data_IF_723984863748
#
_entry.id   IF_723984863748
#
_cell.length_a   1.000
_cell.length_b   1.000
_cell.length_c   1.000
_cell.angle_alpha   90.00
_cell.angle_beta   90.00
_cell.angle_gamma   90.00
#
_symmetry.space_group_name_H-M   'P 1'
#
loop_
_entity.id
_entity.type
_entity.pdbx_description
1 polymer ?
#
# COMPACT_ATOMS: atom_id res chain seq x y z
N UNK A 1 7.23 29.21 -15.93
CA UNK A 1 7.89 28.46 -16.09
C UNK A 1 9.27 28.51 -15.55
N UNK A 2 9.60 27.35 -14.74
CA UNK A 2 10.86 27.37 -13.72
C UNK A 2 12.23 26.33 -14.13
N UNK A 3 12.14 26.92 -15.36
CA UNK A 3 13.22 25.87 -16.62
C UNK A 3 13.37 24.47 -16.63
N UNK A 4 13.04 23.67 -15.24
CA UNK A 4 13.04 22.53 -15.20
C UNK A 4 11.35 21.73 -15.54
N UNK A 5 10.51 22.81 -15.43
CA UNK A 5 9.23 22.15 -15.47
C UNK A 5 8.13 23.66 -16.56
N UNK A 6 7.73 22.81 -17.81
CA UNK A 6 6.70 23.63 -18.57
C UNK A 6 5.07 22.80 -18.19
N UNK A 7 4.62 24.01 -18.11
CA UNK A 7 2.99 23.81 -18.16
C UNK A 7 2.26 23.86 -19.30
N UNK A 8 1.45 22.62 -19.63
CA UNK A 8 0.98 22.52 -21.43
C UNK A 8 -0.62 22.36 -20.62
N UNK A 9 -0.90 23.28 -21.55
CA UNK A 9 -2.94 22.93 -21.37
C UNK A 9 -3.26 21.85 -22.89
N UNK A 10 -3.83 21.43 -22.47
CA UNK A 10 -4.39 19.82 -23.26
C UNK A 10 -5.93 20.08 -23.38
N UNK A 11 -6.51 20.41 -24.48
CA UNK A 11 -7.78 20.17 -25.10
C UNK A 11 -8.12 19.64 -26.16
N UNK A 12 -9.62 18.68 -26.28
CA UNK A 12 -9.98 17.52 -27.50
C UNK A 12 -8.50 17.67 -28.45
N UNK A 13 -7.53 16.89 -27.73
CA UNK A 13 -5.99 16.57 -28.71
C UNK A 13 -5.42 17.36 -29.19
N UNK A 14 -5.62 18.61 -28.71
CA UNK A 14 -4.66 20.02 -29.32
C UNK A 14 -3.56 20.25 -27.65
N UNK A 15 -2.58 20.46 -27.59
CA UNK A 15 -2.21 20.23 -26.39
C UNK A 15 -1.16 21.74 -26.97
N UNK A 16 -1.01 23.13 -25.92
CA UNK A 16 -0.78 24.05 -25.65
C UNK A 16 0.20 24.20 -24.58
N UNK A 17 1.48 24.60 -24.99
CA UNK A 17 2.41 25.36 -24.02
C UNK A 17 2.11 26.22 -23.33
N UNK A 18 2.05 26.47 -22.02
CA UNK A 18 1.26 27.69 -20.93
C UNK A 18 2.93 28.69 -21.19
N UNK A 19 2.72 30.07 -21.25
CA UNK A 19 3.79 31.15 -21.46
C UNK A 19 3.76 31.22 -19.78
N UNK A 20 5.21 31.91 -19.16
CA UNK A 20 5.29 32.08 -17.88
C UNK A 20 4.16 33.58 -17.11
N UNK A 21 4.06 34.36 -18.13
CA UNK A 21 3.27 35.48 -17.67
C UNK A 21 1.19 34.83 -17.60
N UNK A 22 1.07 33.75 -18.61
CA UNK A 22 -0.25 33.12 -18.47
C UNK A 22 -0.85 32.52 -17.55
N UNK A 23 -1.80 32.88 -16.77
CA UNK A 23 -2.72 32.44 -15.38
C UNK A 23 -3.58 31.33 -16.30
N UNK A 24 -3.29 29.72 -15.65
CA UNK A 24 -3.97 29.03 -16.47
C UNK A 24 -5.63 29.15 -15.92
N UNK A 25 -6.15 29.59 -14.36
CA UNK A 25 -7.28 30.06 -14.15
C UNK A 25 -8.00 31.07 -15.35
N UNK A 26 -7.22 31.84 -16.00
CA UNK A 26 -7.44 32.89 -16.86
C UNK A 26 -7.36 32.59 -18.17
N UNK A 27 -7.00 31.13 -18.69
CA UNK A 27 -7.37 30.67 -19.81
C UNK A 27 -8.50 29.44 -19.44
N UNK A 28 -8.92 29.03 -18.17
CA UNK A 28 -9.93 28.27 -18.25
C UNK A 28 -11.07 29.21 -18.60
N UNK A 29 -11.23 30.32 -17.73
CA UNK A 29 -12.18 31.16 -18.00
C UNK A 29 -12.98 31.74 -19.21
N UNK A 30 -11.55 31.90 -20.23
CA UNK A 30 -11.62 31.94 -21.44
C UNK A 30 -12.41 31.08 -22.59
N UNK A 31 -12.20 29.78 -21.82
CA UNK A 31 -12.75 28.80 -22.50
C UNK A 31 -14.30 28.70 -21.93
N UNK A 32 -14.31 28.78 -21.06
CA UNK A 32 -16.09 28.66 -20.79
C UNK A 32 -16.66 27.35 -20.68
N UNK A 33 -17.56 26.97 -21.20
CA UNK A 33 -18.19 25.46 -21.63
C UNK A 33 -16.94 24.05 -21.95
N UNK A 34 -15.78 24.44 -22.52
CA UNK A 34 -14.82 24.07 -23.09
C UNK A 34 -14.02 23.54 -21.05
N UNK A 35 -14.14 24.49 -20.80
CA UNK A 35 -13.09 24.54 -19.78
C UNK A 35 -13.29 23.10 -18.76
N UNK A 36 -14.24 22.37 -18.82
CA UNK A 36 -14.24 20.92 -18.16
C UNK A 36 -13.73 19.75 -18.84
N UNK A 37 -13.30 19.98 -19.92
CA UNK A 37 -12.48 19.02 -20.69
C UNK A 37 -11.27 19.46 -20.67
N UNK A 38 -10.17 20.23 -20.43
CA UNK A 38 -9.21 20.79 -19.74
C UNK A 38 -8.24 20.73 -18.70
N UNK A 39 -7.21 19.53 -19.72
CA UNK A 39 -6.25 19.05 -18.69
C UNK A 39 -4.86 19.97 -18.44
N UNK A 40 -4.85 20.44 -17.44
CA UNK A 40 -3.19 20.59 -17.30
C UNK A 40 -2.00 20.04 -17.11
N UNK A 41 -1.11 19.94 -17.79
CA UNK A 41 -0.16 18.46 -17.75
C UNK A 41 1.55 19.34 -17.23
N UNK A 42 2.06 18.75 -16.18
CA UNK A 42 3.39 19.70 -16.08
C UNK A 42 4.39 18.76 -16.27
N UNK A 43 4.67 18.92 -17.57
CA UNK A 43 6.30 18.15 -18.07
C UNK A 43 7.43 18.79 -17.42
N UNK A 44 8.52 17.35 -16.84
CA UNK A 44 9.70 17.84 -16.53
C UNK A 44 10.41 18.50 -17.65
N UNK A 45 11.46 19.37 -18.10
CA UNK A 45 12.52 19.83 -19.00
C UNK A 45 13.97 19.99 -18.24
N UNK A 46 14.37 18.56 -18.65
CA UNK A 46 15.69 17.47 -18.02
C UNK A 46 15.90 16.45 -18.35
N UNK A 47 17.21 16.02 -18.05
CA UNK A 47 17.60 14.32 -18.35
C UNK A 47 17.34 14.18 -16.82
N UNK A 48 16.41 12.65 -16.84
CA UNK A 48 16.33 12.11 -15.28
C UNK A 48 17.35 10.92 -15.00
N UNK A 49 17.84 11.18 -14.08
CA UNK A 49 18.59 9.96 -13.07
C UNK A 49 17.93 8.64 -13.20
N UNK A 50 17.68 7.63 -13.83
CA UNK A 50 17.61 6.40 -13.24
C UNK A 50 17.25 5.19 -13.93
N UNK A 51 18.23 5.16 -14.74
CA UNK A 51 18.50 3.43 -15.31
C UNK A 51 16.67 2.67 -15.96
N UNK A 52 16.97 1.96 -17.09
CA UNK A 52 17.51 2.09 -18.53
C UNK A 52 17.34 0.63 -19.59
N UNK A 53 18.18 0.90 -20.42
CA UNK A 53 17.39 -0.52 -21.29
C UNK A 53 16.07 0.23 -22.31
N UNK A 54 16.23 -0.12 -23.99
CA UNK A 54 17.40 0.25 -24.90
C UNK A 54 16.81 1.00 -26.11
N UNK A 55 17.73 1.70 -27.16
CA UNK A 55 17.81 1.89 -27.90
C UNK A 55 16.55 2.50 -29.34
N UNK A 56 16.90 3.32 -29.67
CA UNK A 56 16.49 3.83 -31.27
C UNK A 56 16.50 2.97 -32.52
N UNK A 57 15.66 3.20 -33.38
CA UNK A 57 14.85 4.59 -34.22
C UNK A 57 13.65 4.75 -34.74
N UNK A 58 13.34 5.85 -34.46
CA UNK A 58 12.23 6.28 -35.82
C UNK A 58 13.00 5.76 -37.18
N UNK A 59 12.00 5.30 -38.02
CA UNK A 59 11.66 5.56 -39.62
C UNK A 59 10.23 4.95 -40.09
N UNK A 60 9.36 5.11 -40.34
CA UNK A 60 8.62 5.09 -41.57
C UNK A 60 7.86 3.62 -41.83
N UNK A 61 6.72 3.57 -42.01
CA UNK A 61 6.44 2.86 -42.75
C UNK A 61 4.61 2.97 -42.54
N UNK A 62 3.63 3.22 -43.50
CA UNK A 62 2.14 3.89 -43.31
C UNK A 62 1.40 2.76 -42.94
N UNK A 63 0.26 2.90 -42.40
CA UNK A 63 -0.75 2.75 -43.04
C UNK A 63 -2.38 3.49 -42.58
N UNK A 64 -3.03 3.52 -42.98
CA UNK A 64 -4.08 5.09 -42.69
C UNK A 64 -5.49 4.08 -41.63
N UNK A 65 -5.67 5.00 -40.79
CA UNK A 65 -6.80 4.26 -40.09
C UNK A 65 -8.11 4.99 -40.61
N UNK A 66 -9.33 4.41 -41.01
CA UNK A 66 -10.17 5.42 -41.51
C UNK A 66 -11.15 6.36 -40.35
N UNK A 67 -11.85 7.32 -40.68
CA UNK A 67 -12.56 7.84 -39.32
C UNK A 67 -13.91 6.91 -38.86
N UNK A 68 -14.19 7.98 -37.64
CA UNK A 68 -15.07 7.37 -37.12
C UNK A 68 -16.46 8.42 -37.51
N UNK A 69 -17.67 7.62 -38.17
CA UNK A 69 -18.77 8.43 -38.14
C UNK A 69 -19.69 8.38 -36.84
N UNK A 70 -19.86 9.54 -35.99
CA UNK A 70 -21.14 9.42 -35.28
C UNK A 70 -22.56 10.24 -36.14
N UNK A 71 -23.32 10.49 -35.99
CA UNK A 71 -24.38 9.61 -34.61
C UNK A 71 -25.79 9.51 -35.38
N UNK A 72 -26.33 8.48 -35.38
CA UNK A 72 -27.62 8.29 -35.86
C UNK A 72 -28.76 7.91 -34.94
N UNK A 73 -30.27 8.38 -35.14
CA UNK A 73 -31.21 8.72 -33.95
C UNK A 73 -31.60 7.01 -33.64
N UNK A 74 -32.68 6.93 -32.48
CA UNK A 74 -33.48 6.36 -32.26
C UNK A 74 -34.61 6.02 -33.02
N UNK A 75 -34.60 4.68 -33.10
CA UNK A 75 -35.94 3.51 -33.26
C UNK A 75 -36.17 2.62 -32.55
N UNK A 76 -37.72 2.04 -32.37
CA UNK A 76 -37.89 1.81 -31.22
C UNK A 76 -37.45 0.80 -31.80
N UNK A 77 -37.00 -0.92 -30.86
CA UNK A 77 -37.62 -2.30 -30.47
C UNK A 77 -38.89 -2.60 -30.68
N UNK A 78 -39.28 -3.86 -31.21
CA UNK A 78 -40.91 -4.01 -31.85
C UNK A 78 -40.64 -5.31 -31.07
N UNK A 79 -41.10 -5.67 -29.96
CA UNK A 79 -42.18 -7.13 -29.14
C UNK A 79 -41.36 -8.18 -30.04
N UNK A 80 -40.25 -8.30 -28.68
CA UNK A 80 -39.92 -10.08 -28.36
C UNK A 80 -40.69 -10.82 -27.93
N UNK A 81 -41.12 -12.17 -27.97
CA UNK A 81 -42.53 -13.13 -27.60
C UNK A 81 -41.75 -13.31 -26.21
N UNK A 82 -42.27 -13.06 -25.42
CA UNK A 82 -41.61 -13.87 -23.68
C UNK A 82 -42.86 -15.40 -23.91
N UNK A 83 -41.88 -16.40 -23.93
CA UNK A 83 -42.30 -17.41 -23.48
C UNK A 83 -41.93 -17.94 -21.95
N UNK A 84 -43.02 -17.96 -21.00
CA UNK A 84 -42.67 -18.39 -19.64
C UNK A 84 -42.63 -19.93 -19.62
N UNK A 85 -41.55 -19.99 -19.14
CA UNK A 85 -41.38 -21.61 -18.06
C UNK A 85 -40.95 -21.27 -16.71
N UNK A 86 -42.53 -21.95 -16.45
CA UNK A 86 -42.09 -21.84 -14.77
C UNK A 86 -41.86 -23.81 -14.56
N UNK A 87 -41.94 -23.68 -13.09
CA UNK A 87 -40.84 -25.13 -12.77
C UNK A 87 -41.93 -26.17 -12.54
N UNK A 88 -41.22 -27.43 -12.47
CA UNK A 88 -41.38 -28.76 -11.74
C UNK A 88 -40.08 -29.40 -11.22
N UNK A 89 -39.68 -29.64 -10.32
CA UNK A 89 -39.35 -30.74 -9.21
C UNK A 89 -39.45 -31.85 -9.50
N UNK A 90 -38.88 -32.74 -9.61
CA UNK A 90 -38.67 -33.99 -8.39
C UNK A 90 -39.26 -35.22 -9.30
N UNK A 91 -38.39 -36.62 -9.12
CA UNK A 91 -37.40 -37.40 -8.76
C UNK A 91 -37.47 -38.81 -9.14
N UNK A 92 -36.19 -39.42 -8.97
CA UNK A 92 -36.06 -41.02 -8.71
C UNK A 92 -36.96 -41.46 -9.98
N UNK A 93 -35.97 -42.76 -10.27
CA UNK A 93 -34.79 -43.25 -9.58
C UNK A 93 -35.28 -45.28 -9.33
N UNK A 94 -35.11 -45.63 -10.38
CA UNK A 94 -34.45 -47.51 -9.96
C UNK A 94 -35.90 -47.92 -9.24
N UNK A 95 -36.40 -48.93 -9.64
CA UNK A 95 -35.85 -50.39 -9.52
C UNK A 95 -37.14 -50.90 -10.87
N UNK A 96 -36.42 -53.29 -10.93
CA UNK A 96 -37.12 -53.72 -11.78
C UNK A 96 -38.13 -54.27 -10.94
N UNK A 97 -39.06 -55.15 -11.86
CA UNK A 97 -39.19 -56.74 -12.22
C UNK A 97 -40.31 -57.11 -12.91
N UNK A 98 -40.00 -58.34 -13.59
CA UNK A 98 -40.72 -59.49 -14.06
C UNK A 98 -42.13 -59.58 -14.38
N UNK A 99 -42.83 -59.94 -15.44
CA UNK A 99 -43.73 -61.16 -15.89
C UNK A 99 -45.23 -60.52 -16.75
N UNK A 100 -45.06 -61.09 -17.88
CA UNK A 100 -45.47 -62.34 -18.28
C UNK A 100 -47.24 -61.68 -18.56
N UNK A 101 -47.86 -61.47 -19.31
CA UNK A 101 -48.88 -61.71 -20.64
C UNK A 101 -49.01 -61.03 -21.90
N UNK A 102 -49.29 -61.44 -23.37
CA UNK A 102 -49.75 -62.93 -23.53
C UNK A 102 -50.09 -62.79 -25.11
N UNK A 103 -49.49 -63.56 -25.94
CA UNK A 103 -49.90 -63.99 -27.30
C UNK A 103 -51.08 -64.08 -27.89
N UNK A 104 -51.68 -64.17 -28.62
CA UNK A 104 -52.34 -65.33 -29.32
C UNK A 104 -51.70 -64.38 -31.30
N UNK A 105 -51.59 -65.69 -32.56
CA UNK A 105 -51.60 -65.24 -33.87
C UNK A 105 -50.62 -64.99 -34.30
N UNK A 106 -49.45 -65.93 -34.96
CA UNK A 106 -50.15 -66.88 -36.10
C UNK A 106 -50.04 -66.24 -37.21
N UNK A 107 -48.74 -66.37 -38.20
CA UNK A 107 -48.07 -67.93 -38.70
C UNK A 107 -47.19 -67.65 -39.80
N UNK A 108 -46.14 -67.95 -40.34
CA UNK A 108 -45.08 -69.43 -39.95
C UNK A 108 -44.23 -68.53 -40.56
N UNK A 109 -42.56 -68.63 -40.23
CA UNK A 109 -41.26 -68.84 -40.61
C UNK A 109 -40.60 -70.52 -40.13
N UNK A 110 -40.33 -71.33 -41.16
CA UNK A 110 -39.67 -72.22 -41.08
C UNK A 110 -38.51 -72.56 -41.48
N UNK A 111 -37.16 -72.06 -40.55
CA UNK A 111 -35.99 -72.15 -40.81
C UNK A 111 -35.84 -74.15 -40.27
N UNK A 112 -34.59 -74.29 -41.06
CA UNK A 112 -33.80 -75.62 -41.29
C UNK A 112 -32.78 -75.46 -40.01
N UNK A 113 -32.51 -76.09 -38.72
CA UNK A 113 -32.51 -77.99 -39.16
C UNK A 113 -32.43 -77.96 -37.49
N UNK A 114 -31.94 -79.32 -37.47
CA UNK A 114 -31.31 -80.71 -38.09
C UNK A 114 -32.26 -82.05 -37.60
N UNK A 115 -31.68 -83.20 -38.62
CA UNK A 115 -32.23 -84.53 -38.49
C UNK A 115 -32.27 -85.48 -37.02
N UNK A 116 -33.51 -85.86 -36.78
CA UNK A 116 -33.93 -86.47 -35.14
C UNK A 116 -34.89 -87.50 -36.42
N UNK A 117 -34.02 -89.02 -37.04
CA UNK A 117 -33.75 -90.10 -36.55
C UNK A 117 -34.17 -90.30 -35.42
N UNK A 118 -34.61 -91.87 -35.06
CA UNK A 118 -34.93 -92.86 -34.40
C UNK A 118 -36.74 -92.14 -33.69
N UNK A 119 -37.70 -93.27 -34.16
CA UNK A 119 -37.81 -94.42 -33.58
C UNK A 119 -38.25 -95.45 -34.98
N UNK A 120 -38.04 -96.22 -35.34
CA UNK A 120 -39.01 -97.45 -36.32
C UNK A 120 -37.83 -98.47 -36.33
N UNK A 121 -36.97 -99.32 -36.04
CA UNK A 121 -36.17 -100.56 -36.42
C UNK A 121 -36.22 -100.87 -38.05
N UNK A 122 -35.30 -100.60 -38.92
CA UNK A 122 -34.55 -101.15 -39.67
C UNK A 122 -33.70 -100.60 -40.14
N UNK A 123 -32.61 -100.92 -41.14
CA UNK A 123 -32.13 -100.40 -41.86
C UNK A 123 -31.96 -100.57 -43.41
N UNK A 124 -33.12 -99.55 -43.40
CA UNK A 124 -33.36 -99.45 -45.26
C UNK A 124 -32.80 -98.31 -45.88
N UNK A 125 -31.84 -98.59 -46.81
CA UNK A 125 -31.40 -98.02 -47.45
C UNK A 125 -32.29 -97.04 -47.64
N UNK A 126 -32.30 -95.21 -47.71
CA UNK A 126 -32.80 -94.70 -47.71
C UNK A 126 -33.57 -94.88 -49.33
N UNK A 127 -34.68 -94.71 -49.82
CA UNK A 127 -34.76 -95.59 -51.26
C UNK A 127 -34.52 -94.72 -52.09
N UNK A 128 -34.29 -94.83 -53.47
CA UNK A 128 -33.42 -93.93 -54.41
C UNK A 128 -34.47 -92.71 -54.61
N UNK A 129 -35.91 -92.84 -54.49
CA UNK A 129 -36.37 -91.56 -54.72
C UNK A 129 -36.98 -90.63 -53.36
N UNK A 130 -36.31 -91.17 -51.97
CA UNK A 130 -36.48 -90.31 -50.76
C UNK A 130 -34.82 -89.32 -51.17
N UNK A 131 -33.74 -89.89 -51.16
CA UNK A 131 -32.49 -89.38 -51.80
C UNK A 131 -32.52 -88.35 -53.08
N UNK A 132 -33.51 -88.83 -54.27
CA UNK A 132 -34.22 -87.57 -55.09
C UNK A 132 -34.75 -86.75 -54.96
N UNK A 133 -35.80 -87.43 -53.78
CA UNK A 133 -36.59 -85.97 -53.37
C UNK A 133 -35.66 -84.96 -52.61
N UNK A 134 -34.94 -85.44 -51.69
CA UNK A 134 -33.79 -84.43 -50.66
C UNK A 134 -32.60 -83.87 -52.15
N UNK A 135 -32.42 -84.14 -52.79
CA UNK A 135 -31.47 -83.69 -54.27
C UNK A 135 -32.12 -82.58 -54.53
N UNK A 136 -33.90 -82.79 -55.22
CA UNK A 136 -34.52 -82.09 -55.81
C UNK A 136 -34.74 -80.73 -54.59
N UNK A 137 -34.78 -81.07 -53.46
CA UNK A 137 -35.61 -80.04 -52.63
C UNK A 137 -34.04 -78.98 -52.24
N UNK A 138 -32.64 -79.53 -52.20
CA UNK A 138 -31.25 -79.02 -52.27
C UNK A 138 -31.23 -77.68 -53.64
N UNK A 139 -31.56 -78.83 -54.43
CA UNK A 139 -31.16 -77.85 -55.77
C UNK A 139 -32.45 -76.37 -56.14
N UNK A 140 -33.39 -76.64 -55.32
CA UNK A 140 -34.67 -75.11 -55.62
C UNK A 140 -33.63 -74.77 -54.50
N UNK A 141 -33.29 -75.03 -53.45
CA UNK A 141 -32.91 -73.93 -52.43
C UNK A 141 -31.88 -72.93 -52.49
N UNK A 142 -30.73 -73.61 -53.41
CA UNK A 142 -29.63 -73.10 -54.63
C UNK A 142 -30.32 -72.25 -55.34
N UNK A 143 -31.30 -72.66 -56.05
CA UNK A 143 -31.11 -71.95 -57.00
C UNK A 143 -32.05 -70.28 -56.22
N UNK A 144 -32.42 -70.77 -55.19
CA UNK A 144 -33.60 -69.14 -55.04
C UNK A 144 -31.93 -68.30 -53.83
N UNK A 145 -31.15 -69.51 -53.24
CA UNK A 145 -30.39 -68.49 -53.54
C UNK A 145 -29.26 -68.09 -53.85
N UNK A 146 -28.95 -68.73 -55.06
CA UNK A 146 -28.65 -67.93 -56.33
C UNK A 146 -29.13 -66.91 -56.61
N UNK A 147 -30.24 -66.69 -56.80
CA UNK A 147 -31.06 -65.42 -56.59
C UNK A 147 -31.04 -64.48 -56.10
N UNK A 148 -30.90 -64.64 -54.82
CA UNK A 148 -30.45 -63.84 -53.97
C UNK A 148 -29.29 -63.13 -54.03
N UNK A 149 -28.23 -63.83 -54.43
CA UNK A 149 -26.87 -63.48 -54.41
C UNK A 149 -26.75 -62.74 -55.79
N UNK A 150 -27.59 -63.05 -56.45
CA UNK A 150 -27.29 -62.18 -57.68
C UNK A 150 -27.96 -61.27 -57.95
N UNK A 151 -29.66 -60.96 -56.99
CA UNK A 151 -29.87 -59.43 -56.60
C UNK A 151 -29.49 -58.38 -55.69
N UNK A 152 -28.75 -59.57 -54.47
CA UNK A 152 -27.92 -58.34 -54.16
C UNK A 152 -26.45 -58.03 -54.57
N UNK A 153 -25.87 -58.78 -55.80
CA UNK A 153 -24.81 -58.53 -56.58
C UNK A 153 -25.56 -57.28 -56.99
N UNK A 154 -26.44 -57.58 -57.84
CA UNK A 154 -27.36 -56.44 -58.34
C UNK A 154 -27.63 -55.05 -57.93
N UNK A 155 -27.95 -55.24 -56.37
CA UNK A 155 -27.87 -54.09 -55.71
C UNK A 155 -26.52 -53.34 -54.87
N UNK A 156 -25.64 -54.28 -55.06
CA UNK A 156 -24.06 -53.80 -54.86
C UNK A 156 -23.47 -53.42 -55.89
N UNK A 157 -24.11 -53.72 -57.29
CA UNK A 157 -23.59 -52.90 -58.39
C UNK A 157 -23.79 -51.63 -59.20
N UNK A 158 -25.54 -51.87 -58.47
CA UNK A 158 -25.87 -50.60 -58.79
C UNK A 158 -25.68 -49.31 -57.65
N UNK A 159 -25.14 -49.70 -56.10
CA UNK A 159 -24.60 -48.58 -55.65
C UNK A 159 -23.12 -48.38 -55.96
N UNK A 160 -22.19 -49.23 -56.64
CA UNK A 160 -21.34 -49.06 -56.47
C UNK A 160 -21.09 -48.63 -58.34
N UNK A 161 -21.88 -48.67 -59.43
CA UNK A 161 -22.39 -47.62 -60.54
C UNK A 161 -22.67 -46.51 -60.14
N UNK A 162 -23.61 -45.96 -59.26
CA UNK A 162 -24.04 -45.14 -58.79
C UNK A 162 -22.59 -43.92 -58.16
N UNK A 163 -21.98 -45.01 -57.58
CA UNK A 163 -20.52 -44.42 -57.10
C UNK A 163 -19.30 -44.38 -58.36
N UNK A 164 -19.73 -45.25 -59.14
CA UNK A 164 -18.57 -45.41 -60.37
C UNK A 164 -18.86 -44.61 -61.97
N UNK A 165 -19.90 -44.56 -62.07
CA UNK A 165 -20.05 -44.17 -63.14
C UNK A 165 -20.41 -42.30 -63.62
N UNK A 166 -20.03 -41.90 -61.80
CA UNK A 166 -19.29 -40.77 -61.62
C UNK A 166 -17.88 -41.28 -61.93
N UNK A 167 -17.16 -40.86 -63.59
CA UNK A 167 -15.78 -40.57 -63.78
C UNK A 167 -15.15 -40.44 -63.39
N UNK A 168 -14.06 -40.69 -62.28
CA UNK A 168 -13.65 -40.24 -60.60
C UNK A 168 -14.52 -40.11 -59.70
N UNK A 169 -14.20 -40.48 -58.71
CA UNK A 169 -15.02 -40.23 -57.61
C UNK A 169 -15.47 -38.85 -57.06
N UNK A 170 -15.74 -38.45 -57.30
CA UNK A 170 -16.76 -36.85 -57.05
C UNK A 170 -18.00 -37.76 -56.33
N UNK A 171 -18.54 -37.57 -54.84
CA UNK A 171 -19.60 -38.01 -54.63
C UNK A 171 -20.78 -36.99 -55.43
N UNK A 172 -22.22 -37.62 -55.35
CA UNK A 172 -23.17 -36.67 -55.92
C UNK A 172 -22.97 -35.43 -55.16
N UNK A 173 -23.39 -34.91 -56.35
CA UNK A 173 -23.33 -33.24 -56.67
C UNK A 173 -23.99 -32.56 -55.10
N UNK A 174 -25.30 -32.83 -55.15
CA UNK A 174 -26.14 -32.43 -53.54
C UNK A 174 -25.35 -33.25 -52.46
N UNK A 175 -24.93 -34.37 -52.09
CA UNK A 175 -24.18 -34.68 -51.41
C UNK A 175 -22.80 -34.44 -50.99
N UNK A 176 -22.01 -33.73 -51.76
CA UNK A 176 -21.09 -32.44 -51.98
C UNK A 176 -21.22 -31.38 -51.22
N UNK A 177 -22.47 -30.60 -51.58
CA UNK A 177 -22.88 -29.22 -51.52
C UNK A 177 -23.13 -29.12 -50.50
N UNK A 178 -24.05 -30.24 -49.55
CA UNK A 178 -24.41 -30.49 -48.39
C UNK A 178 -23.03 -30.29 -47.52
N UNK A 179 -22.00 -31.12 -48.32
CA UNK A 179 -20.44 -31.44 -47.13
C UNK A 179 -19.95 -30.42 -47.29
N UNK A 180 -19.73 -29.50 -48.48
CA UNK A 180 -19.51 -27.95 -48.38
C UNK A 180 -20.21 -26.86 -47.25
N UNK A 181 -21.36 -26.90 -47.69
CA UNK A 181 -22.16 -26.25 -46.71
C UNK A 181 -21.76 -26.52 -44.96
N UNK A 182 -21.79 -28.13 -44.71
CA UNK A 182 -21.95 -28.54 -43.27
C UNK A 182 -20.33 -27.73 -42.84
N UNK A 183 -19.16 -28.27 -43.50
CA UNK A 183 -18.05 -27.15 -43.61
C UNK A 183 -17.67 -25.98 -43.77
N UNK A 184 -18.58 -25.48 -44.29
CA UNK A 184 -18.75 -23.65 -44.18
C UNK A 184 -19.28 -23.15 -43.01
N UNK A 185 -20.28 -23.81 -42.16
CA UNK A 185 -21.22 -23.48 -41.04
C UNK A 185 -20.26 -24.22 -40.53
N UNK A 186 -19.54 -25.35 -39.99
CA UNK A 186 -18.35 -25.36 -39.00
C UNK A 186 -17.50 -24.03 -39.00
N UNK A 187 -16.98 -23.52 -40.22
CA UNK A 187 -15.76 -22.70 -40.40
C UNK A 187 -16.55 -21.26 -39.51
N UNK A 188 -17.71 -21.56 -39.74
CA UNK A 188 -18.98 -20.07 -39.15
C UNK A 188 -18.32 -20.09 -37.66
N UNK A 189 -18.99 -21.22 -37.17
CA UNK A 189 -19.36 -21.75 -35.75
C UNK A 189 -17.51 -21.35 -35.29
N UNK A 190 -16.52 -21.71 -35.79
CA UNK A 190 -15.42 -22.07 -35.07
C UNK A 190 -14.97 -20.57 -34.61
N UNK A 191 -14.94 -19.88 -35.57
CA UNK A 191 -14.99 -17.95 -35.74
C UNK A 191 -16.51 -17.41 -34.49
N UNK A 192 -17.16 -17.84 -34.68
CA UNK A 192 -17.97 -17.50 -33.45
C UNK A 192 -17.65 -17.85 -32.17
N UNK A 193 -16.84 -19.10 -31.96
CA UNK A 193 -16.81 -19.64 -30.61
C UNK A 193 -15.20 -18.71 -30.33
N UNK A 194 -14.53 -18.39 -31.07
CA UNK A 194 -13.12 -17.91 -30.74
C UNK A 194 -13.71 -16.37 -30.41
N UNK A 195 -14.70 -15.79 -30.94
CA UNK A 195 -15.54 -14.64 -30.85
C UNK A 195 -16.44 -14.60 -29.05
N UNK A 196 -17.03 -15.88 -29.40
CA UNK A 196 -17.15 -15.61 -27.66
C UNK A 196 -16.17 -15.95 -26.23
N UNK A 197 -15.25 -16.75 -26.30
CA UNK A 197 -14.08 -17.25 -25.37
C UNK A 197 -13.60 -15.42 -25.44
N UNK A 198 -13.50 -14.68 -26.46
CA UNK A 198 -12.64 -13.23 -26.18
C UNK A 198 -13.60 -12.72 -25.23
N UNK A 199 -15.44 -12.37 -25.60
CA UNK A 199 -16.14 -11.87 -24.89
C UNK A 199 -15.95 -12.23 -23.38
N UNK A 200 -16.16 -13.43 -23.45
CA UNK A 200 -15.52 -14.21 -22.19
C UNK A 200 -14.81 -13.39 -21.16
N UNK A 201 -13.62 -13.76 -21.75
CA UNK A 201 -11.88 -13.29 -21.13
C UNK A 201 -12.18 -11.58 -21.26
N UNK A 202 -12.52 -11.03 -21.57
CA UNK A 202 -13.10 -9.23 -21.54
C UNK A 202 -14.29 -9.08 -20.26
N UNK A 203 -15.59 -10.34 -20.15
CA UNK A 203 -16.14 -9.95 -18.97
C UNK A 203 -15.72 -10.51 -17.82
N UNK A 204 -14.80 -10.88 -17.70
CA UNK A 204 -13.81 -12.33 -16.62
C UNK A 204 -12.88 -10.83 -16.09
N UNK A 205 -12.15 -10.14 -17.36
CA UNK A 205 -11.44 -8.95 -16.83
C UNK A 205 -12.12 -7.67 -16.31
N UNK A 206 -13.29 -7.61 -16.77
CA UNK A 206 -14.23 -6.36 -16.12
C UNK A 206 -14.78 -6.55 -14.65
N UNK A 207 -15.20 -7.89 -14.51
CA UNK A 207 -15.21 -8.64 -12.86
C UNK A 207 -14.20 -8.46 -12.39
N UNK A 208 -13.06 -8.81 -12.53
CA UNK A 208 -11.72 -8.44 -11.76
C UNK A 208 -11.48 -7.50 -11.46
N UNK A 209 -11.62 -6.33 -12.42
CA UNK A 209 -11.67 -4.87 -12.42
C UNK A 209 -12.74 -4.61 -11.51
N UNK A 210 -13.80 -4.66 -11.49
CA UNK A 210 -14.76 -4.17 -10.48
C UNK A 210 -14.56 -4.68 -8.98
N UNK A 211 -13.91 -6.31 -9.05
CA UNK A 211 -13.89 -6.22 -7.56
C UNK A 211 -12.87 -6.08 -6.91
N UNK A 212 -11.27 -5.01 -8.07
CA UNK A 212 -10.51 -4.26 -7.42
C UNK A 212 -11.36 -3.06 -7.28
N UNK A 213 -11.63 -2.32 -7.83
CA UNK A 213 -12.50 -1.03 -7.55
C UNK A 213 -13.24 -1.22 -6.43
N UNK A 214 -14.26 -2.19 -6.18
CA UNK A 214 -15.11 -2.64 -4.90
C UNK A 214 -13.86 -2.99 -3.85
N UNK A 215 -12.83 -3.44 -3.74
CA UNK A 215 -11.35 -3.64 -2.94
C UNK A 215 -11.13 -2.24 -2.14
N UNK A 216 -10.66 -1.15 -3.26
CA UNK A 216 -9.85 0.04 -3.14
C UNK A 216 -11.38 0.82 -2.05
N UNK A 217 -12.98 1.07 -2.33
CA UNK A 217 -13.46 1.71 -2.33
C UNK A 217 -13.65 1.52 -1.06
N UNK A 218 -13.92 -0.40 -0.21
CA UNK A 218 -14.02 -0.67 1.38
C UNK A 218 -12.74 0.39 1.87
N UNK A 219 -11.13 0.27 1.49
CA UNK A 219 -10.40 0.81 1.86
C UNK A 219 -10.45 2.50 2.17
N UNK A 220 -10.64 2.69 1.04
CA UNK A 220 -11.56 4.54 1.05
C UNK A 220 -12.19 4.84 2.13
N UNK A 221 -13.25 3.74 2.67
CA UNK A 221 -14.09 4.19 3.50
C UNK A 221 -13.65 3.71 5.28
N UNK A 222 -12.86 2.54 5.11
CA UNK A 222 -12.35 2.42 6.49
C UNK A 222 -11.25 3.47 6.40
N UNK A 223 -10.50 4.19 5.77
CA UNK A 223 -9.63 5.40 5.88
C UNK A 223 -10.67 6.60 6.06
N UNK A 224 -11.40 6.77 6.02
CA UNK A 224 -12.10 7.60 6.00
C UNK A 224 -13.47 7.62 7.40
N UNK A 225 -13.41 6.52 7.64
CA UNK A 225 -14.01 5.86 9.03
C UNK A 225 -12.99 6.65 10.29
N UNK A 226 -11.69 6.01 9.84
CA UNK A 226 -10.59 6.34 10.70
C UNK A 226 -10.25 7.49 10.98
N UNK A 227 -9.87 8.08 9.71
CA UNK A 227 -9.88 10.06 10.10
C UNK A 227 -11.01 10.35 11.01
N UNK A 228 -12.60 9.92 10.88
CA UNK A 228 -13.71 10.49 11.40
C UNK A 228 -13.46 10.36 12.85
N UNK A 229 -12.85 8.94 13.50
CA UNK A 229 -12.54 8.96 15.09
C UNK A 229 -11.22 9.30 15.25
N UNK A 230 -10.16 9.33 14.51
CA UNK A 230 -8.91 10.67 14.72
C UNK A 230 -9.40 11.89 14.97
N UNK A 231 -10.11 12.61 13.96
CA UNK A 231 -10.98 13.76 14.34
C UNK A 231 -11.91 13.64 15.66
N UNK A 232 -12.64 12.77 16.01
CA UNK A 232 -13.72 12.71 17.28
C UNK A 232 -12.88 12.95 18.30
N UNK A 233 -11.56 12.04 18.13
CA UNK A 233 -10.69 12.10 19.75
C UNK A 233 -9.95 13.45 19.73
N UNK A 234 -9.57 14.02 18.89
CA UNK A 234 -9.35 15.22 18.89
C UNK A 234 -9.96 16.30 19.24
N UNK A 235 -11.38 16.35 18.99
CA UNK A 235 -12.51 17.10 19.37
C UNK A 235 -12.80 16.49 21.01
N UNK A 236 -12.59 15.76 21.49
CA UNK A 236 -12.93 15.19 23.33
C UNK A 236 -11.43 15.15 23.53
N UNK A 237 -10.26 15.58 23.27
CA UNK A 237 -9.07 16.16 23.87
C UNK A 237 -9.19 17.70 23.98
N UNK A 238 -9.58 18.24 22.48
CA UNK A 238 -10.12 19.69 22.82
C UNK A 238 -10.93 20.30 23.96
N UNK A 239 -11.92 19.41 23.95
CA UNK A 239 -13.40 20.23 24.87
C UNK A 239 -12.35 19.79 26.20
N UNK A 240 -11.52 18.98 26.51
CA UNK A 240 -11.32 18.80 27.78
C UNK A 240 -10.41 19.40 28.18
N UNK A 241 -9.44 19.97 27.60
CA UNK A 241 -8.28 20.86 27.25
C UNK A 241 -9.20 22.87 27.89
N UNK A 242 -10.38 22.82 26.88
CA UNK A 242 -11.02 24.00 27.24
C UNK A 242 -11.10 24.07 28.24
N UNK A 243 -12.27 22.56 28.88
CA UNK A 243 -12.85 22.73 30.49
C UNK A 243 -11.83 23.17 31.48
N UNK A 244 -10.43 22.35 31.36
CA UNK A 244 -9.06 22.61 32.50
C UNK A 244 -8.83 24.09 32.23
N UNK A 245 -8.47 24.77 30.88
CA UNK A 245 -8.43 26.12 31.05
C UNK A 245 -9.70 27.35 31.05
N UNK A 246 -10.76 26.83 31.11
CA UNK A 246 -11.57 27.25 31.53
C UNK A 246 -11.31 28.15 33.26
N UNK A 247 -11.65 27.25 34.10
CA UNK A 247 -11.49 27.42 35.28
C UNK A 247 -10.04 28.50 35.37
N UNK A 248 -9.18 27.97 35.18
CA UNK A 248 -8.03 28.78 35.25
C UNK A 248 -7.83 30.31 34.67
N UNK A 249 -8.48 30.37 33.20
CA UNK A 249 -9.04 31.98 33.10
C UNK A 249 -10.13 32.63 33.43
N UNK A 250 -10.96 32.00 34.87
CA UNK A 250 -11.86 32.52 35.35
C UNK A 250 -11.18 33.21 36.27
N UNK A 251 -10.34 32.16 37.04
CA UNK A 251 -9.43 32.75 37.94
C UNK A 251 -8.26 33.45 38.19
N UNK A 252 -7.75 33.81 36.63
CA UNK A 252 -6.69 34.94 36.29
C UNK A 252 -7.84 36.02 36.13
N UNK A 253 -9.31 36.71 35.55
CA UNK A 253 -9.82 37.30 34.94
C UNK A 253 -10.21 38.15 36.60
N UNK A 254 -10.83 37.01 37.86
CA UNK A 254 -11.48 37.65 38.92
C UNK A 254 -10.16 38.07 39.54
N UNK A 255 -10.35 39.60 39.43
CA UNK A 255 -9.86 40.32 40.01
C UNK A 255 -9.30 40.11 41.70
N UNK A 256 -9.58 39.15 42.24
CA UNK A 256 -10.61 39.20 43.73
C UNK A 256 -9.24 38.02 43.84
N UNK A 257 -9.14 36.84 43.16
CA UNK A 257 -7.39 36.28 43.22
C UNK A 257 -6.34 36.93 42.56
N UNK A 258 -6.50 37.49 41.35
CA UNK A 258 -4.88 38.58 41.06
C UNK A 258 -4.78 39.26 43.11
N UNK A 259 -5.38 39.66 43.45
CA UNK A 259 -5.32 40.91 44.34
C UNK A 259 -4.76 39.61 45.29
N UNK A 260 -5.10 38.53 46.04
CA UNK A 260 -4.81 37.38 46.65
C UNK A 260 -3.29 37.00 46.25
N UNK A 261 -3.31 36.73 44.81
CA UNK A 261 -1.85 36.75 44.51
C UNK A 261 -0.80 37.84 44.94
N UNK A 262 -1.23 39.06 44.56
CA UNK A 262 -0.28 40.40 45.09
C UNK A 262 -0.45 40.59 46.46
N UNK A 263 -1.25 40.34 47.03
CA UNK A 263 -0.76 40.16 48.36
C UNK A 263 -0.29 39.45 49.14
N UNK A 264 -0.32 38.20 48.72
CA UNK A 264 0.95 37.19 49.11
C UNK A 264 2.06 37.30 48.80
N UNK A 265 2.51 37.87 47.62
CA UNK A 265 3.78 38.28 47.21
C UNK A 265 4.26 39.60 47.52
N UNK A 266 3.48 40.58 48.05
CA UNK A 266 3.71 42.09 48.76
C UNK A 266 4.59 41.47 50.17
N UNK A 267 4.74 40.65 50.88
CA UNK A 267 5.51 40.50 52.12
C UNK A 267 6.85 40.42 51.66
N UNK A 268 7.16 39.20 50.99
CA UNK A 268 8.22 38.89 50.20
C UNK A 268 8.91 39.71 49.54
N UNK A 269 8.51 40.51 48.70
CA UNK A 269 9.38 41.60 48.25
C UNK A 269 9.22 42.20 49.41
N UNK A 270 8.56 42.87 50.40
CA UNK A 270 9.27 44.00 51.32
C UNK A 270 10.66 43.15 52.16
N UNK A 271 10.25 41.22 52.45
CA UNK A 271 11.01 41.03 53.09
C UNK A 271 12.58 40.83 52.47
N UNK A 272 12.26 40.88 51.00
CA UNK A 272 14.11 40.99 50.18
C UNK A 272 14.39 42.41 50.20
N UNK A 273 13.76 43.54 49.91
CA UNK A 273 14.57 44.82 50.18
C UNK A 273 14.75 44.97 51.69
N UNK A 274 14.53 44.52 52.30
CA UNK A 274 15.10 44.36 53.39
C UNK A 274 16.13 43.58 53.69
N UNK A 275 16.62 42.76 53.16
CA UNK A 275 17.60 42.04 53.18
C UNK A 275 19.08 42.56 52.67
N UNK A 276 18.37 43.55 51.23
CA UNK A 276 19.13 43.69 50.13
C UNK A 276 19.93 45.10 51.17
N UNK A 277 18.97 45.74 51.80
CA UNK A 277 19.36 46.66 52.37
C UNK A 277 20.16 46.60 53.74
N UNK A 278 19.97 45.13 53.87
CA UNK A 278 20.76 45.07 55.23
C UNK A 278 22.07 44.15 54.74
N UNK A 279 22.68 44.17 54.01
CA UNK A 279 23.64 43.67 52.67
C UNK A 279 24.27 45.03 52.83
N UNK A 280 23.58 45.75 51.99
CA UNK A 280 24.61 47.29 51.58
C UNK A 280 25.35 47.73 53.05
N UNK A 281 24.25 47.68 54.37
CA UNK A 281 25.22 47.87 55.97
C UNK A 281 25.86 46.96 56.18
N UNK A 282 26.09 45.93 56.07
CA UNK A 282 27.04 45.44 56.79
C UNK A 282 28.58 45.24 55.63
N UNK A 283 27.84 45.57 54.28
CA UNK A 283 29.23 45.85 53.04
C UNK A 283 29.18 46.96 53.27
N UNK A 284 28.98 47.97 54.20
CA UNK A 284 29.34 49.58 54.36
C UNK A 284 30.44 49.45 55.77
N UNK A 285 29.89 48.59 56.59
CA UNK A 285 30.85 48.12 57.99
C UNK A 285 32.05 47.07 57.65
N UNK A 286 32.01 46.72 56.84
CA UNK A 286 33.25 46.04 56.55
C UNK A 286 33.81 46.74 55.46
N UNK A 287 33.55 47.46 54.65
CA UNK A 287 34.52 48.36 53.95
C UNK A 287 35.22 49.11 55.20
N UNK A 288 34.39 49.86 56.25
CA UNK A 288 34.92 50.69 57.71
C UNK A 288 36.15 49.91 57.94
N UNK A 289 35.80 48.74 58.45
CA UNK A 289 36.65 47.92 59.36
C UNK A 289 38.11 47.74 58.03
N UNK A 290 37.89 47.30 57.04
CA UNK A 290 39.07 47.00 56.06
C UNK A 290 39.35 48.51 56.00
N UNK A 291 39.05 49.55 55.80
CA UNK A 291 40.16 50.80 55.95
C UNK A 291 40.92 50.96 57.36
N UNK A 292 40.02 51.01 58.44
CA UNK A 292 40.56 50.73 59.30
C UNK A 292 41.37 49.86 59.58
N UNK A 293 41.44 48.64 59.17
CA UNK A 293 42.38 47.12 59.24
C UNK A 293 43.67 47.94 58.37
N UNK A 294 43.45 48.74 57.52
CA UNK A 294 44.69 49.23 56.72
C UNK A 294 45.67 49.90 57.31
N UNK A 295 44.75 51.26 58.20
CA UNK A 295 45.46 52.00 58.86
C UNK A 295 45.92 51.82 59.50
N UNK A 296 45.68 50.80 60.27
CA UNK A 296 46.34 50.28 61.77
C UNK A 296 47.64 49.58 61.09
N UNK A 297 47.49 48.83 59.90
CA UNK A 297 48.43 47.88 59.40
C UNK A 297 50.10 49.18 58.66
N UNK A 298 49.29 50.18 58.45
CA UNK A 298 50.35 50.79 57.92
C UNK A 298 51.34 52.07 58.93
N UNK A 299 50.47 51.86 60.40
CA UNK A 299 50.87 52.65 61.35
C UNK A 299 51.37 51.77 62.29
N UNK A 300 51.35 50.16 61.83
CA UNK A 300 52.30 49.29 62.21
C UNK A 300 53.69 49.45 61.60
N UNK A 301 53.81 49.39 60.35
CA UNK A 301 54.90 49.82 59.69
C UNK A 301 55.62 50.41 59.27
N UNK A 302 55.12 51.95 60.27
CA UNK A 302 55.86 53.21 60.51
C UNK A 302 56.58 52.61 61.70
N UNK A 303 55.97 52.32 62.75
CA UNK A 303 56.31 51.82 63.67
C UNK A 303 57.59 50.56 63.98
N UNK A 304 57.23 50.18 63.09
CA UNK A 304 58.28 49.06 62.84
C UNK A 304 59.61 49.44 61.84
N UNK A 305 59.66 50.37 60.81
CA UNK A 305 60.44 51.02 60.19
C UNK A 305 61.46 52.06 61.70
N UNK A 306 61.20 53.06 62.47
CA UNK A 306 61.47 53.09 63.41
C UNK A 306 61.80 52.43 64.21
N UNK A 307 61.29 51.24 64.74
CA UNK A 307 62.00 50.75 65.53
C UNK A 307 63.57 50.05 64.51
N UNK A 308 63.67 49.80 63.37
CA UNK A 308 64.90 49.24 62.44
C UNK A 308 65.66 50.48 62.56
N UNK A 309 65.32 51.98 62.71
CA UNK A 309 66.06 52.98 62.64
C UNK A 309 67.02 53.25 64.22
N UNK A 310 66.08 52.66 64.88
CA UNK A 310 66.67 52.98 66.74
C UNK A 310 67.56 52.05 66.82
N UNK A 311 67.18 50.35 66.04
CA UNK A 311 68.59 49.13 65.91
C UNK A 311 69.59 49.50 65.37
N UNK A 312 69.28 50.41 64.36
CA UNK A 312 70.85 50.99 63.33
C UNK A 312 71.36 51.60 64.58
N UNK A 313 70.46 53.00 65.10
CA UNK A 313 71.22 53.80 66.16
C UNK A 313 72.06 53.15 67.22
N UNK A 314 70.95 52.48 67.69
CA UNK A 314 72.05 51.30 68.91
C UNK A 314 73.06 50.76 68.46
N UNK A 315 73.20 50.13 67.49
CA UNK A 315 74.44 49.50 66.96
C UNK A 315 75.42 50.47 66.59
N UNK A 316 75.44 51.43 66.37
CA UNK A 316 75.74 52.13 66.30
C UNK A 316 76.90 53.10 67.65
N UNK A 317 76.18 53.31 68.11
CA UNK A 317 76.11 53.33 69.81
C UNK A 317 76.88 52.27 70.39
N UNK A 318 76.51 51.23 70.25
CA UNK A 318 77.43 49.63 70.72
C UNK A 318 79.10 49.89 70.06
N UNK A 319 79.23 50.22 68.55
CA UNK A 319 80.43 49.96 68.18
C UNK A 319 81.33 51.25 68.37
N UNK A 320 80.31 52.49 68.51
CA UNK A 320 81.35 53.25 68.80
C UNK A 320 82.16 53.10 70.87
N UNK A 321 81.05 52.34 71.81
CA UNK A 321 81.65 51.96 73.03
C UNK A 321 82.67 50.98 72.94
N UNK A 322 82.34 50.06 71.56
CA UNK A 322 83.59 48.67 71.36
C UNK A 322 84.47 49.38 71.20
N UNK A 323 84.74 50.53 70.39
CA UNK A 323 86.26 51.45 69.79
C UNK A 323 86.35 52.17 71.40
N UNK A 324 85.91 52.88 72.10
CA UNK A 324 86.41 53.04 72.79
C UNK A 324 87.08 52.41 74.06
N UNK A 325 86.27 51.05 74.42
CA UNK A 325 87.19 50.21 75.17
C UNK A 325 87.78 49.56 74.79
N UNK A 326 88.43 49.44 73.45
CA UNK A 326 89.69 48.60 72.30
C UNK A 326 90.84 49.88 72.12
N UNK A 327 90.40 51.09 72.74
CA UNK A 327 91.41 52.15 71.75
C UNK A 327 91.91 52.89 73.29
N UNK A 328 91.38 53.21 73.96
CA UNK A 328 92.15 53.86 75.53
C UNK A 328 92.13 52.90 76.80
N UNK A 329 93.51 53.65 77.75
CA UNK A 329 93.87 52.71 78.51
C UNK A 329 93.49 52.40 80.11
N UNK A 330 93.55 51.43 80.62
CA UNK A 330 93.69 51.41 82.59
C UNK A 330 93.24 52.56 83.01
N UNK A 331 93.07 52.14 84.37
CA UNK A 331 92.59 53.48 85.52
C UNK A 331 91.54 53.18 86.30
N UNK A 332 91.43 52.19 87.52
CA UNK A 332 90.69 51.75 88.32
C UNK A 332 89.71 52.51 88.66
N UNK A 333 88.50 51.32 89.54
CA UNK A 333 87.69 50.79 90.47
C UNK A 333 87.88 51.82 91.48
N UNK A 334 86.35 51.85 91.88
CA UNK A 334 85.33 52.12 92.67
C UNK A 334 84.17 51.63 92.45
N UNK A 335 83.64 51.33 94.24
CA UNK A 335 82.50 50.06 93.73
C UNK A 335 81.12 50.67 94.34
N UNK A 336 79.64 49.98 94.01
CA UNK A 336 78.68 50.34 94.39
C UNK A 336 78.04 50.46 95.79
N UNK A 337 76.52 50.03 96.13
CA UNK A 337 75.25 50.66 95.49
C UNK A 337 74.75 51.04 96.54
N UNK A 338 73.06 50.95 96.62
CA UNK A 338 72.23 50.80 96.13
C UNK A 338 71.00 51.35 95.26
N UNK A 339 70.60 50.94 94.23
CA UNK A 339 69.22 49.77 94.23
C UNK A 339 68.08 50.30 95.53
N UNK A 340 66.91 50.91 94.78
CA UNK A 340 65.34 50.79 94.97
C UNK A 340 64.64 50.18 94.03
N UNK A 341 64.71 48.91 93.88
CA UNK A 341 63.31 48.47 93.54
C UNK A 341 61.97 48.43 93.74
N UNK A 342 61.38 49.19 93.02
CA UNK A 342 59.63 48.84 92.78
C UNK A 342 59.11 48.12 91.55
N UNK A 343 59.03 46.51 91.54
CA UNK A 343 58.51 46.03 90.89
C UNK A 343 57.05 46.51 91.10
N UNK A 344 56.12 46.27 89.85
CA UNK A 344 55.03 45.40 90.14
C UNK A 344 53.98 46.20 89.09
N UNK A 345 53.96 45.44 87.81
CA UNK A 345 53.65 44.29 87.44
C UNK A 345 51.76 43.91 87.61
N UNK A 346 51.44 44.20 85.72
CA UNK A 346 50.13 42.95 85.64
C UNK A 346 48.98 44.09 86.09
N UNK A 347 48.11 44.62 85.46
CA UNK A 347 46.44 43.95 84.49
C UNK A 347 46.13 44.69 83.39
N UNK A 348 45.80 44.50 82.38
CA UNK A 348 44.95 42.76 81.77
C UNK A 348 44.00 43.49 81.33
N UNK A 349 43.84 42.47 79.90
CA UNK A 349 42.82 43.30 79.33
C UNK A 349 41.42 42.52 79.14
N UNK A 350 40.68 43.58 79.15
CA UNK A 350 39.41 43.16 78.91
C UNK A 350 38.40 43.75 78.05
N UNK A 351 38.14 43.23 77.24
CA UNK A 351 36.96 43.17 75.84
C UNK A 351 36.67 44.40 75.01
#
# INVERSE_FOLDING_TARGET
QTGRYILALKLRGSERQLVADERPLQCLSQLGQLATEVQFILRRTGPSLGVGQEDTPTTERRLHRPPEPGPLKHRKPHKSLTFNLGPSAFSHGSQPNKARAASPGASPEPRASPVSLVDATNPVDPSKEEVFGRVLQQQRRLQELELQLHCLQRETHVWEQESCSATAPSPTPVRTEELQELERRLRENEAELVHTARWEAELQAETDREQDLRRRLRQTLSSVDDHSHETEELRARSAHLEHDVRPAAHRRSSRAAARQQQETLRPLRQELRHRLQQGDRLDATVSETQEELRAAGDTLQDRRQLIEELNKELRQCNLQQFIQQTVGPHGDHAAPPPATELYLSVAGVVE
#
